data_IF_787721658221
#
_entry.id   IF_787721658221
#
_cell.length_a   1.000
_cell.length_b   1.000
_cell.length_c   1.000
_cell.angle_alpha   90.00
_cell.angle_beta   90.00
_cell.angle_gamma   90.00
#
_symmetry.space_group_name_H-M   'P 1'
#
loop_
_entity.id
_entity.type
_entity.pdbx_description
1 polymer ?
#
# COMPACT_ATOMS: atom_id res chain seq x y z
N UNK A 1 -60.73 2.61 35.05
CA UNK A 1 -60.44 2.43 33.82
C UNK A 1 -58.72 2.36 34.10
N UNK A 2 -57.92 0.95 34.33
CA UNK A 2 -56.34 0.95 34.84
C UNK A 2 -55.83 0.57 33.18
N UNK A 3 -54.85 1.57 33.30
CA UNK A 3 -53.52 1.56 32.20
C UNK A 3 -52.24 1.54 33.01
N UNK A 4 -51.71 0.63 32.72
CA UNK A 4 -50.53 -0.34 33.25
C UNK A 4 -49.52 0.62 32.05
N UNK A 5 -49.00 1.42 32.69
CA UNK A 5 -47.48 1.52 32.24
C UNK A 5 -46.57 0.65 32.15
N UNK A 6 -46.63 -0.24 30.92
CA UNK A 6 -45.11 -1.13 31.14
C UNK A 6 -43.35 -0.37 30.44
N UNK A 7 -42.67 -0.25 31.67
CA UNK A 7 -41.28 0.38 31.51
C UNK A 7 -40.70 -1.07 30.44
N UNK A 8 -40.60 -0.47 29.73
CA UNK A 8 -39.33 -1.19 28.38
C UNK A 8 -38.24 -0.32 28.97
N UNK A 9 -37.37 -1.87 29.65
CA UNK A 9 -36.17 -1.59 29.84
C UNK A 9 -35.17 -1.64 28.74
N UNK A 10 -34.73 -0.86 28.08
CA UNK A 10 -34.02 -0.89 26.71
C UNK A 10 -32.29 -1.41 27.38
N UNK A 11 -31.99 -2.86 27.96
CA UNK A 11 -30.77 -2.84 27.47
C UNK A 11 -30.31 -2.63 26.41
N UNK A 12 -29.60 -1.41 26.34
CA UNK A 12 -28.34 -0.97 25.25
C UNK A 12 -27.10 -2.21 25.68
N UNK A 13 -27.14 -3.03 25.06
CA UNK A 13 -26.01 -4.12 24.99
C UNK A 13 -24.76 -3.39 23.94
N UNK A 14 -23.98 -2.86 24.72
CA UNK A 14 -22.98 -2.04 24.13
C UNK A 14 -22.12 -2.87 23.66
N UNK A 15 -22.51 -3.13 22.16
CA UNK A 15 -21.10 -4.40 21.30
C UNK A 15 -20.08 -3.89 21.92
N UNK A 16 -19.40 -4.69 22.69
CA UNK A 16 -18.26 -4.11 22.64
C UNK A 16 -17.22 -4.13 21.38
N UNK A 17 -16.58 -3.10 20.76
CA UNK A 17 -16.14 -3.50 19.67
C UNK A 17 -14.68 -4.25 19.93
N UNK A 18 -14.17 -5.00 19.52
CA UNK A 18 -12.99 -5.66 19.49
C UNK A 18 -12.01 -4.50 18.67
N UNK A 19 -11.91 -3.69 19.42
CA UNK A 19 -11.24 -2.44 18.64
C UNK A 19 -10.00 -2.31 19.35
N UNK A 20 -8.99 -3.73 19.74
CA UNK A 20 -7.87 -2.89 19.84
C UNK A 20 -6.90 -4.53 19.18
N UNK A 21 -6.37 -4.33 17.80
CA UNK A 21 -5.89 -5.16 17.67
C UNK A 21 -4.28 -5.67 18.26
N UNK A 22 -4.03 -6.47 18.98
CA UNK A 22 -2.91 -7.12 19.05
C UNK A 22 -1.89 -7.42 17.88
N UNK A 23 -1.33 -6.60 18.48
CA UNK A 23 -0.20 -7.23 17.07
C UNK A 23 0.16 -9.09 16.56
N UNK A 24 0.11 -9.17 15.54
CA UNK A 24 0.63 -10.68 15.46
C UNK A 24 1.28 -10.71 16.40
N UNK A 25 0.65 -12.39 16.58
CA UNK A 25 1.71 -13.35 17.18
C UNK A 25 3.21 -13.91 16.43
N UNK A 26 4.39 -13.99 17.07
CA UNK A 26 5.50 -14.20 15.80
C UNK A 26 5.15 -15.52 15.31
N UNK A 27 4.22 -16.76 15.77
CA UNK A 27 3.72 -18.06 15.24
C UNK A 27 2.93 -17.31 14.03
N UNK A 28 1.87 -16.66 13.94
CA UNK A 28 1.06 -15.94 12.99
C UNK A 28 1.75 -15.47 11.79
N UNK A 29 2.82 -14.37 12.39
CA UNK A 29 3.60 -14.54 11.20
C UNK A 29 4.44 -15.12 10.31
N UNK A 30 4.85 -16.12 11.14
CA UNK A 30 5.90 -17.80 10.39
C UNK A 30 4.54 -18.01 9.65
N UNK A 31 2.81 -18.27 9.91
CA UNK A 31 1.83 -18.04 8.73
C UNK A 31 1.99 -17.77 7.50
N UNK A 32 2.30 -16.49 7.30
CA UNK A 32 2.71 -15.76 6.59
C UNK A 32 3.76 -15.65 5.87
N UNK A 33 4.93 -15.68 6.35
CA UNK A 33 6.45 -15.40 5.95
C UNK A 33 7.45 -16.93 5.05
N UNK A 34 6.50 -18.01 6.02
CA UNK A 34 6.90 -19.16 6.32
C UNK A 34 7.93 -19.64 7.24
N UNK A 35 7.94 -21.05 7.59
CA UNK A 35 8.65 -21.33 8.64
C UNK A 35 10.01 -21.45 8.44
N UNK A 36 10.80 -21.53 7.52
CA UNK A 36 12.24 -20.87 7.30
C UNK A 36 12.81 -20.43 8.07
N UNK A 37 12.26 -19.25 8.49
CA UNK A 37 12.66 -17.73 9.60
C UNK A 37 12.62 -18.73 10.99
N UNK A 38 13.44 -18.65 12.04
CA UNK A 38 13.39 -18.64 13.18
C UNK A 38 13.03 -17.82 13.70
N UNK A 39 12.09 -17.58 14.60
CA UNK A 39 11.12 -17.00 15.66
C UNK A 39 11.89 -15.86 16.11
N UNK A 40 13.20 -16.43 16.21
CA UNK A 40 14.36 -14.79 16.99
C UNK A 40 14.71 -13.87 16.12
N UNK A 41 14.63 -14.41 14.97
CA UNK A 41 15.10 -13.68 13.62
C UNK A 41 13.34 -12.84 13.06
N UNK A 42 12.35 -12.63 13.53
CA UNK A 42 11.36 -12.13 13.42
C UNK A 42 11.33 -10.67 14.58
N UNK A 43 10.75 -9.77 13.63
CA UNK A 43 10.25 -8.82 14.50
C UNK A 43 9.00 -8.57 14.29
N UNK A 44 7.45 -8.57 14.67
CA UNK A 44 6.45 -8.55 14.95
C UNK A 44 6.06 -6.79 15.53
N UNK A 45 5.03 -6.06 14.82
CA UNK A 45 4.44 -5.13 15.31
C UNK A 45 2.66 -4.82 14.93
N UNK A 46 2.18 -3.88 15.27
CA UNK A 46 1.22 -3.56 14.80
C UNK A 46 1.17 -1.90 15.02
N UNK A 47 0.05 -1.07 13.67
CA UNK A 47 -0.08 0.47 13.24
C UNK A 47 -1.79 0.01 13.09
N UNK A 48 -2.84 0.35 14.15
CA UNK A 48 -4.09 0.52 13.70
C UNK A 48 -4.59 -0.26 13.04
N UNK A 49 -4.74 -1.42 13.00
CA UNK A 49 -5.50 -2.66 12.58
C UNK A 49 -4.53 -3.22 11.52
N UNK A 50 -2.88 -2.80 11.27
CA UNK A 50 -2.12 -2.87 10.21
C UNK A 50 -0.96 -4.22 11.04
N UNK A 51 -1.11 -5.27 10.26
CA UNK A 51 -0.36 -6.05 10.62
C UNK A 51 1.80 -5.79 10.42
N UNK A 52 2.46 -5.95 10.97
CA UNK A 52 3.74 -5.42 10.49
C UNK A 52 4.86 -6.75 10.92
N UNK A 53 5.53 -6.98 9.72
CA UNK A 53 6.43 -8.23 9.73
C UNK A 53 7.80 -7.70 9.78
N UNK A 54 9.15 -7.83 10.80
CA UNK A 54 10.21 -7.49 9.85
C UNK A 54 11.11 -8.70 10.06
N UNK A 55 11.95 -9.02 9.29
CA UNK A 55 12.31 -10.05 8.85
C UNK A 55 14.00 -9.64 8.91
N UNK A 56 14.80 -10.78 9.55
CA UNK A 56 16.12 -10.47 9.98
C UNK A 56 16.42 -11.41 8.82
N UNK A 57 17.87 -9.97 8.21
CA UNK A 57 18.53 -10.93 6.87
C UNK A 57 19.32 -12.75 7.18
N UNK A 58 19.21 -13.61 6.43
CA UNK A 58 19.73 -15.12 6.72
C UNK A 58 21.17 -14.65 7.53
N UNK A 59 22.04 -15.32 8.00
CA UNK A 59 23.27 -15.09 8.70
C UNK A 59 24.25 -15.18 7.57
N UNK A 60 25.29 -14.93 7.40
CA UNK A 60 26.46 -15.26 6.25
C UNK A 60 25.96 -14.52 4.95
N UNK A 61 25.00 -14.07 4.71
CA UNK A 61 24.17 -13.54 3.45
C UNK A 61 24.77 -12.29 3.06
N UNK A 62 25.18 -11.94 1.83
CA UNK A 62 25.97 -10.30 1.69
C UNK A 62 24.84 -9.75 0.63
N UNK A 63 24.65 -8.83 0.80
CA UNK A 63 23.44 -7.83 0.19
C UNK A 63 24.42 -6.15 -0.09
N UNK A 64 23.69 -6.05 -1.41
CA UNK A 64 24.11 -5.01 -2.01
C UNK A 64 24.51 -3.80 -1.26
N UNK A 65 23.24 -3.71 0.19
CA UNK A 65 23.54 -2.11 0.69
C UNK A 65 23.62 -2.55 2.03
N UNK A 66 23.57 -1.80 3.26
CA UNK A 66 24.11 -2.09 5.12
C UNK A 66 22.10 -2.37 5.03
N UNK A 67 21.59 -3.70 5.80
CA UNK A 67 20.98 -4.21 6.37
C UNK A 67 20.56 -3.17 7.38
N UNK A 68 18.95 -3.03 7.35
CA UNK A 68 18.20 -1.90 8.38
C UNK A 68 17.84 -3.10 9.44
N UNK A 69 17.97 -3.13 11.00
CA UNK A 69 17.29 -4.35 11.72
C UNK A 69 15.75 -4.24 11.59
N UNK A 70 15.11 -5.46 11.45
CA UNK A 70 14.19 -5.52 11.63
C UNK A 70 13.18 -4.69 12.60
N UNK A 71 13.31 -4.01 13.73
CA UNK A 71 12.68 -3.66 14.68
C UNK A 71 12.87 -1.94 13.78
N UNK A 72 13.94 -1.48 13.88
CA UNK A 72 14.15 -0.29 12.79
C UNK A 72 13.50 -0.11 11.63
N UNK A 73 13.33 -0.97 10.98
CA UNK A 73 12.25 -1.00 9.91
C UNK A 73 11.35 -0.86 9.96
N UNK A 74 10.69 -1.97 11.11
CA UNK A 74 9.37 -1.52 11.61
C UNK A 74 9.13 -0.04 12.02
N UNK A 75 9.89 0.29 12.96
CA UNK A 75 9.76 1.80 13.27
C UNK A 75 9.22 2.79 11.89
N UNK A 76 10.24 2.84 11.19
CA UNK A 76 10.47 3.53 9.90
C UNK A 76 8.95 3.16 8.98
N UNK A 77 8.78 2.22 9.08
CA UNK A 77 7.37 1.72 8.02
C UNK A 77 6.13 2.58 9.06
N UNK A 78 6.18 2.61 10.45
CA UNK A 78 5.12 2.96 11.35
C UNK A 78 4.88 4.70 11.18
N UNK A 79 6.14 5.45 10.97
CA UNK A 79 6.48 6.83 10.71
C UNK A 79 5.59 6.95 9.15
N UNK A 80 5.68 6.03 8.32
CA UNK A 80 5.41 6.55 6.84
C UNK A 80 3.91 6.26 7.20
N UNK A 81 3.02 5.26 7.61
CA UNK A 81 2.15 4.73 8.00
C UNK A 81 1.30 6.41 8.80
N UNK A 82 2.00 6.59 9.69
CA UNK A 82 1.39 7.60 10.34
C UNK A 82 1.40 8.84 9.84
N UNK A 83 2.34 9.27 8.92
CA UNK A 83 2.10 10.40 7.42
C UNK A 83 1.11 10.60 6.97
N UNK A 84 0.68 9.14 6.63
CA UNK A 84 -0.63 8.69 5.58
C UNK A 84 -1.90 9.19 6.39
N UNK A 85 -2.22 8.50 7.66
CA UNK A 85 -3.29 8.93 8.56
C UNK A 85 -3.15 10.76 8.47
N UNK A 86 -1.99 10.84 8.97
CA UNK A 86 -2.30 12.59 9.42
C UNK A 86 -2.75 13.12 8.08
N UNK A 87 -1.85 13.32 7.32
CA UNK A 87 -2.05 14.34 5.46
C UNK A 87 -3.08 13.90 4.64
N UNK A 88 -3.28 12.75 4.48
CA UNK A 88 -4.19 12.14 3.44
C UNK A 88 -5.36 11.14 3.85
N UNK A 89 -6.45 12.26 4.51
CA UNK A 89 -7.90 11.90 4.25
C UNK A 89 -8.12 10.53 3.48
N UNK A 90 -8.28 10.73 2.01
CA UNK A 90 -8.66 9.72 1.01
C UNK A 90 -7.38 9.02 1.28
N UNK A 91 -6.61 8.36 1.72
CA UNK A 91 -5.56 7.24 1.55
C UNK A 91 -6.01 6.48 2.92
N UNK A 92 -6.03 6.85 4.00
CA UNK A 92 -6.46 6.43 4.96
C UNK A 92 -7.84 5.51 5.21
N UNK A 93 -9.01 6.41 4.32
CA UNK A 93 -10.39 5.88 4.16
C UNK A 93 -10.20 4.69 3.31
N UNK A 94 -9.74 4.93 2.59
CA UNK A 94 -9.43 3.47 1.72
C UNK A 94 -8.87 2.44 2.16
N UNK A 95 -7.37 3.02 2.90
CA UNK A 95 -6.68 2.04 3.85
C UNK A 95 -8.15 1.18 4.89
N UNK A 96 -8.48 1.78 5.52
CA UNK A 96 -9.71 1.40 6.48
C UNK A 96 -11.10 0.45 5.51
N UNK A 97 -11.08 0.78 4.63
CA UNK A 97 -11.98 0.14 3.34
C UNK A 97 -11.66 -1.32 3.54
N UNK A 98 -10.14 -1.31 3.39
CA UNK A 98 -9.16 -2.64 3.01
C UNK A 98 -9.47 -3.58 4.02
N UNK A 99 -8.97 -2.89 5.39
CA UNK A 99 -9.30 -3.98 7.05
C UNK A 99 -10.35 -4.52 6.67
N UNK A 100 -11.89 -3.88 6.69
CA UNK A 100 -13.03 -4.14 6.81
C UNK A 100 -12.98 -5.38 6.30
N UNK A 101 -12.29 -5.84 4.38
CA UNK A 101 -12.54 -6.38 4.22
C UNK A 101 -11.60 -7.87 4.29
N UNK A 102 -10.01 -8.02 4.47
CA UNK A 102 -9.72 -8.61 5.07
C UNK A 102 -8.03 -8.05 5.55
N UNK A 103 -7.64 -9.12 6.56
CA UNK A 103 -6.11 -8.55 7.51
C UNK A 103 -5.25 -7.71 6.13
N UNK A 104 -4.69 -6.64 6.70
CA UNK A 104 -3.58 -5.62 6.05
C UNK A 104 -2.14 -6.36 6.70
N UNK A 105 -1.07 -6.59 5.96
CA UNK A 105 -0.09 -6.61 6.11
C UNK A 105 0.98 -6.33 5.47
N UNK A 106 1.93 -5.83 6.42
CA UNK A 106 3.20 -5.02 5.64
C UNK A 106 4.29 -6.02 6.08
N UNK A 107 5.03 -6.65 4.67
CA UNK A 107 6.35 -6.73 5.26
C UNK A 107 7.90 -6.40 5.08
N UNK A 108 8.63 -5.95 6.08
CA UNK A 108 9.96 -5.95 5.87
C UNK A 108 10.88 -7.03 5.52
N UNK A 109 10.84 -7.50 3.95
CA UNK A 109 12.42 -8.41 3.50
C UNK A 109 13.27 -7.92 3.03
N UNK A 110 14.56 -8.29 4.07
CA UNK A 110 15.57 -7.44 3.55
C UNK A 110 16.34 -8.79 2.31
N UNK A 111 15.54 -9.91 2.01
CA UNK A 111 16.07 -10.31 0.54
C UNK A 111 15.26 -10.43 -0.57
N UNK A 112 14.04 -9.36 -0.34
CA UNK A 112 13.71 -8.78 -2.07
C UNK A 112 14.55 -6.97 -1.95
N UNK A 113 14.22 -7.25 -3.34
CA UNK A 113 14.14 -8.04 -4.29
C UNK A 113 15.06 -9.32 -4.32
N UNK A 114 14.48 -10.11 -5.12
CA UNK A 114 15.90 -11.62 -5.14
C UNK A 114 16.87 -10.99 -6.17
N UNK A 115 17.78 -11.69 -5.81
CA UNK A 115 18.99 -11.45 -6.70
C UNK A 115 18.86 -11.98 -8.17
N UNK A 116 18.01 -12.82 -8.24
CA UNK A 116 18.00 -12.68 -10.13
C UNK A 116 17.01 -11.90 -11.11
N UNK A 117 16.42 -11.09 -10.06
CA UNK A 117 15.63 -10.09 -10.59
C UNK A 117 17.36 -9.26 -10.89
N UNK A 118 17.26 -9.04 -12.52
CA UNK A 118 18.45 -8.70 -13.59
C UNK A 118 17.66 -7.14 -13.68
N UNK A 119 17.04 -6.46 -12.53
CA UNK A 119 15.96 -5.22 -12.54
C UNK A 119 16.84 -3.73 -12.47
N UNK A 120 17.10 -2.90 -13.59
CA UNK A 120 17.66 -1.81 -14.26
C UNK A 120 17.03 -0.69 -12.92
N UNK A 121 16.14 -1.42 -12.00
CA UNK A 121 14.99 -0.09 -11.68
C UNK A 121 15.15 -0.42 -9.88
N UNK A 122 15.45 -0.10 -9.09
CA UNK A 122 15.46 -0.41 -7.27
C UNK A 122 13.51 -0.40 -6.77
N UNK A 123 13.73 -1.65 -6.52
CA UNK A 123 12.56 -2.39 -6.40
C UNK A 123 11.79 -1.56 -4.60
N UNK A 124 11.17 -0.81 -4.53
CA UNK A 124 10.93 -0.08 -3.16
C UNK A 124 10.10 -1.35 -2.76
N UNK A 125 9.14 -0.77 -2.77
CA UNK A 125 8.09 -1.90 -1.93
C UNK A 125 7.27 -3.12 -3.34
N UNK A 126 6.33 -3.56 -3.13
CA UNK A 126 5.18 -4.74 -3.99
C UNK A 126 3.95 -5.17 -3.08
N UNK A 127 2.87 -4.42 -3.50
CA UNK A 127 1.87 -5.23 -3.31
C UNK A 127 1.60 -6.71 -4.09
N UNK A 128 1.27 -7.57 -3.10
CA UNK A 128 1.51 -8.68 -4.00
C UNK A 128 0.68 -10.18 -2.94
N UNK A 129 -0.59 -9.92 -3.02
CA UNK A 129 -1.20 -10.78 -2.09
C UNK A 129 -1.06 -12.88 -2.22
N UNK A 130 0.01 -13.18 -3.57
CA UNK A 130 0.54 -14.45 -3.24
C UNK A 130 1.98 -14.32 -3.01
N UNK A 131 2.48 -13.62 -2.29
CA UNK A 131 4.29 -13.65 -2.56
C UNK A 131 4.85 -14.42 -2.03
N UNK A 132 4.48 -14.90 -0.62
CA UNK A 132 4.86 -15.88 0.25
C UNK A 132 3.93 -17.53 -0.26
N UNK A 133 3.48 -17.42 -0.89
CA UNK A 133 2.24 -18.25 -1.42
C UNK A 133 3.06 -18.93 -2.33
N UNK A 134 3.88 -18.06 -3.60
CA UNK A 134 4.63 -18.62 -5.02
C UNK A 134 5.90 -18.82 -4.31
N UNK A 135 6.46 -18.66 -2.91
CA UNK A 135 7.80 -18.52 -2.46
C UNK A 135 7.89 -19.74 -2.01
N UNK A 136 6.94 -20.11 -0.99
CA UNK A 136 7.15 -21.19 0.07
C UNK A 136 6.00 -22.46 0.00
N UNK A 137 4.46 -22.11 -0.94
CA UNK A 137 3.34 -22.64 -0.87
C UNK A 137 2.62 -22.44 0.86
N UNK A 138 2.78 -21.11 1.27
CA UNK A 138 2.37 -20.52 2.59
C UNK A 138 1.54 -19.30 2.39
N UNK A 139 0.99 -18.87 2.82
CA UNK A 139 -0.23 -17.60 2.66
C UNK A 139 -1.89 -17.80 2.50
N UNK A 140 -2.52 -17.05 3.41
CA UNK A 140 -3.60 -17.06 2.80
C UNK A 140 -4.60 -16.04 1.81
N UNK A 141 -4.99 -16.85 0.73
CA UNK A 141 -5.65 -16.14 -0.05
C UNK A 141 -6.77 -15.17 0.41
N UNK A 142 -6.69 -13.76 0.04
CA UNK A 142 -7.74 -12.24 0.09
C UNK A 142 -6.96 -11.23 0.68
N UNK A 143 -5.68 -11.55 1.62
CA UNK A 143 -4.99 -10.70 2.19
C UNK A 143 -4.15 -9.99 1.80
N UNK A 144 -4.36 -8.58 2.24
CA UNK A 144 -3.76 -7.32 1.59
C UNK A 144 -2.31 -7.44 1.87
N UNK A 145 -1.54 -7.54 1.35
CA UNK A 145 0.26 -8.02 1.31
C UNK A 145 0.70 -6.80 0.52
N UNK A 146 1.67 -6.10 0.99
CA UNK A 146 2.58 -5.57 0.78
C UNK A 146 4.29 -5.90 1.31
N UNK A 147 5.41 -5.75 0.54
CA UNK A 147 6.75 -5.81 0.94
C UNK A 147 7.61 -4.32 0.53
N UNK A 148 8.16 -4.39 1.65
CA UNK A 148 8.75 -3.42 1.74
C UNK A 148 10.42 -3.95 1.65
N UNK A 149 11.01 -3.58 0.79
CA UNK A 149 12.57 -3.89 0.21
C UNK A 149 13.78 -3.64 1.50
N UNK A 150 15.14 -3.72 1.31
CA UNK A 150 16.13 -3.54 1.86
C UNK A 150 16.55 -2.10 1.15
N UNK A 151 16.04 -1.48 -0.33
CA UNK A 151 16.47 -0.06 -0.38
C UNK A 151 15.11 0.73 0.20
N UNK A 152 13.85 0.17 0.01
CA UNK A 152 12.73 1.12 0.21
C UNK A 152 12.58 1.71 1.63
N UNK A 153 13.14 0.63 2.64
CA UNK A 153 12.68 1.04 4.43
C UNK A 153 14.14 2.47 4.48
N UNK A 154 15.22 2.42 3.62
CA UNK A 154 15.97 3.71 3.80
C UNK A 154 15.24 4.79 2.74
N UNK A 155 14.55 4.62 2.15
CA UNK A 155 13.60 6.23 1.49
C UNK A 155 13.40 7.00 2.96
N UNK A 156 13.45 8.17 2.23
CA UNK A 156 13.08 9.44 3.46
C UNK A 156 11.80 9.27 3.65
N UNK A 157 11.08 9.39 4.64
CA UNK A 157 9.28 8.66 5.04
C UNK A 157 8.58 9.39 4.74
N UNK A 158 8.57 10.13 3.91
CA UNK A 158 7.29 11.08 2.93
C UNK A 158 7.51 10.41 2.03
N UNK A 159 8.65 9.84 1.14
CA UNK A 159 8.75 9.70 -0.49
C UNK A 159 8.17 8.07 -0.16
N UNK A 160 8.78 7.04 1.24
CA UNK A 160 8.13 5.40 1.25
C UNK A 160 6.45 5.60 2.07
N UNK A 161 6.24 6.93 2.40
CA UNK A 161 4.39 7.22 2.48
C UNK A 161 3.67 7.09 1.48
N UNK A 162 4.35 7.49 0.16
CA UNK A 162 3.61 7.91 -0.88
C UNK A 162 3.91 6.38 -1.49
N UNK A 163 4.86 5.73 -1.95
CA UNK A 163 4.69 4.56 -2.61
C UNK A 163 3.91 3.75 -1.37
N UNK A 164 3.87 3.70 0.17
CA UNK A 164 2.79 2.44 -0.08
C UNK A 164 1.55 2.62 -0.39
N UNK A 165 1.18 4.19 -0.16
CA UNK A 165 -0.14 4.48 -0.92
C UNK A 165 -0.49 4.33 -2.24
N UNK A 166 0.96 3.81 -3.25
CA UNK A 166 0.77 2.91 -4.72
C UNK A 166 0.56 1.94 -4.64
N UNK A 167 0.90 1.19 -3.38
CA UNK A 167 1.04 -0.31 -3.23
C UNK A 167 -0.40 -0.29 -2.44
N UNK A 168 -0.51 0.03 -1.50
CA UNK A 168 -2.08 -0.43 -0.64
C UNK A 168 -2.97 0.57 -0.77
N UNK A 169 -2.87 1.06 -1.64
CA UNK A 169 -4.23 2.28 -2.28
C UNK A 169 -4.51 1.55 -3.42
N UNK A 170 -3.25 1.88 -4.29
CA UNK A 170 -3.59 1.99 -5.85
C UNK A 170 -3.94 0.53 -5.92
N UNK A 171 -2.85 -0.62 -6.02
CA UNK A 171 -3.27 -1.97 -5.89
C UNK A 171 -3.99 -2.55 -4.87
N UNK A 172 -4.06 -2.38 -4.30
CA UNK A 172 -4.85 -2.69 -3.03
C UNK A 172 -6.34 -2.75 -3.49
N UNK A 173 -6.87 -1.04 -3.77
CA UNK A 173 -8.48 -1.02 -4.31
C UNK A 173 -8.79 -1.52 -5.67
N UNK A 174 -7.43 -2.15 -6.45
CA UNK A 174 -7.60 -2.95 -7.82
C UNK A 174 -8.16 -4.31 -7.11
N UNK A 175 -7.14 -5.10 -6.12
CA UNK A 175 -7.03 -6.15 -5.79
C UNK A 175 -8.85 -6.32 -5.23
N UNK A 176 -8.75 -5.44 -4.18
CA UNK A 176 -10.64 -5.30 -3.75
C UNK A 176 -11.37 -5.51 -4.76
N UNK A 177 -11.57 -4.66 -5.79
CA UNK A 177 -12.69 -5.01 -6.28
C UNK A 177 -12.19 -5.88 -7.56
N UNK A 178 -11.34 -6.85 -7.67
CA UNK A 178 -11.17 -7.66 -8.57
C UNK A 178 -10.58 -7.23 -9.83
N UNK A 179 -9.84 -6.12 -9.96
CA UNK A 179 -9.87 -5.54 -11.29
C UNK A 179 -8.57 -5.65 -12.22
N UNK A 180 -7.74 -6.69 -11.34
CA UNK A 180 -6.19 -7.12 -11.89
C UNK A 180 -6.32 -7.93 -13.43
N UNK A 181 -7.95 -8.50 -13.48
CA UNK A 181 -8.00 -9.74 -14.73
C UNK A 181 -8.49 -8.81 -15.89
N UNK A 182 -8.94 -7.01 -15.31
CA UNK A 182 -9.95 -6.44 -16.68
C UNK A 182 -9.42 -5.52 -16.98
N UNK A 183 -7.84 -5.51 -16.37
CA UNK A 183 -7.14 -4.18 -17.01
C UNK A 183 -5.35 -4.60 -17.55
N UNK A 184 -4.89 -4.02 -18.35
CA UNK A 184 -3.43 -4.23 -19.21
C UNK A 184 -2.57 -3.57 -17.93
N UNK A 185 -1.58 -4.38 -17.56
CA UNK A 185 -1.06 -4.01 -16.36
C UNK A 185 -0.18 -2.35 -16.49
N UNK A 186 0.17 -2.18 -18.02
CA UNK A 186 -0.04 -0.57 -17.60
C UNK A 186 -0.64 0.62 -17.06
N UNK A 187 -1.87 0.08 -17.66
CA UNK A 187 -3.27 0.89 -16.78
C UNK A 187 -3.25 0.50 -15.45
N UNK A 188 -2.84 -0.65 -14.68
CA UNK A 188 -3.21 -1.14 -13.15
C UNK A 188 -1.50 0.01 -12.78
N UNK A 189 -0.48 -0.01 -13.13
CA UNK A 189 0.01 0.92 -13.07
C UNK A 189 -0.04 2.43 -12.81
N UNK A 190 -0.34 3.13 -13.90
CA UNK A 190 -0.60 4.49 -13.66
C UNK A 190 -1.97 4.44 -13.31
N UNK A 191 -2.85 3.93 -12.95
CA UNK A 191 -3.76 4.09 -11.88
C UNK A 191 -2.81 4.44 -10.56
N UNK A 192 -2.31 2.98 -10.14
CA UNK A 192 -1.34 2.99 -8.66
C UNK A 192 -0.44 4.27 -8.24
N UNK A 193 -0.05 4.94 -9.63
CA UNK A 193 0.78 6.06 -9.77
C UNK A 193 0.21 7.07 -9.89
N UNK A 194 -1.18 7.24 -10.22
CA UNK A 194 -2.37 8.69 -10.05
C UNK A 194 -2.64 8.87 -8.32
N UNK A 195 -2.32 7.75 -7.68
CA UNK A 195 -2.57 7.56 -6.28
C UNK A 195 -1.56 8.13 -5.67
N UNK A 196 -0.08 7.69 -5.90
CA UNK A 196 1.19 7.84 -5.30
C UNK A 196 1.25 9.43 -5.49
N UNK A 197 0.94 10.13 -6.59
CA UNK A 197 0.90 11.52 -7.22
C UNK A 197 0.00 12.30 -6.26
N UNK A 198 -1.60 12.18 -5.66
CA UNK A 198 -1.85 12.63 -4.37
C UNK A 198 -1.45 12.67 -3.21
N UNK A 199 -0.74 11.31 -3.32
CA UNK A 199 -0.24 11.19 -1.57
C UNK A 199 0.97 11.96 -1.43
N UNK A 200 1.76 12.39 -2.52
CA UNK A 200 2.99 13.61 -2.70
C UNK A 200 2.36 14.39 -2.63
N UNK A 201 1.43 15.06 -3.38
CA UNK A 201 0.54 16.56 -2.67
C UNK A 201 0.29 17.01 -1.39
N UNK A 202 -0.76 15.71 -0.90
CA UNK A 202 -0.87 15.63 0.64
C UNK A 202 0.03 15.45 1.17
N UNK A 203 1.30 14.81 1.44
CA UNK A 203 2.75 15.16 2.13
C UNK A 203 3.40 16.15 1.78
N UNK A 204 2.82 16.99 0.51
CA UNK A 204 3.59 18.64 0.78
C UNK A 204 5.16 18.05 0.14
N UNK A 205 5.15 17.06 -0.93
CA UNK A 205 5.97 17.61 -1.03
C UNK A 205 7.20 18.55 -2.24
N UNK A 206 8.28 19.05 -2.52
CA UNK A 206 8.37 19.73 -3.57
C UNK A 206 8.29 19.68 -4.96
N UNK A 207 7.66 19.60 -5.14
CA UNK A 207 7.53 19.59 -6.90
C UNK A 207 8.45 20.18 -7.74
N UNK A 208 9.99 20.76 -7.20
CA UNK A 208 10.67 21.09 -8.25
C UNK A 208 12.00 20.06 -7.60
N UNK A 209 12.16 19.29 -6.86
CA UNK A 209 12.78 18.64 -5.92
C UNK A 209 13.20 17.36 -6.99
N UNK A 210 14.45 16.62 -7.44
CA UNK A 210 14.97 15.71 -8.43
C UNK A 210 14.05 14.57 -8.30
N UNK A 211 13.56 14.27 -6.82
CA UNK A 211 13.11 13.23 -6.50
C UNK A 211 11.67 13.37 -7.56
N UNK A 212 10.93 14.43 -7.24
CA UNK A 212 9.51 14.93 -7.75
C UNK A 212 9.69 14.70 -9.43
N UNK A 213 10.97 15.24 -10.06
CA UNK A 213 10.85 15.22 -11.43
C UNK A 213 11.58 14.02 -11.87
N UNK A 214 11.37 13.07 -11.49
CA UNK A 214 11.82 11.85 -11.67
C UNK A 214 10.76 10.94 -11.59
N UNK A 215 9.92 11.31 -10.40
CA UNK A 215 8.71 10.45 -10.23
C UNK A 215 8.03 10.87 -11.23
N UNK A 216 7.85 12.13 -11.73
CA UNK A 216 6.63 13.11 -12.64
C UNK A 216 7.12 12.08 -14.34
N UNK A 217 8.51 12.10 -14.71
CA UNK A 217 8.64 10.93 -16.11
C UNK A 217 8.54 9.80 -15.87
N UNK A 218 7.94 9.54 -14.45
CA UNK A 218 7.86 7.77 -14.56
C UNK A 218 6.15 7.34 -14.72
N UNK A 219 5.72 8.76 -13.61
CA UNK A 219 4.30 8.68 -14.11
C UNK A 219 3.68 8.96 -15.61
N UNK A 220 3.94 9.68 -15.80
CA UNK A 220 4.30 10.08 -17.33
C UNK A 220 4.59 8.73 -18.26
N UNK A 221 5.45 8.28 -18.55
CA UNK A 221 5.65 6.80 -18.96
C UNK A 221 5.15 5.99 -18.52
N UNK A 222 4.19 5.65 -17.25
CA UNK A 222 3.39 4.28 -17.10
C UNK A 222 1.54 4.59 -17.37
N UNK A 223 1.41 6.63 -17.89
CA UNK A 223 0.40 6.83 -18.25
C UNK A 223 0.29 6.79 -19.67
N UNK A 224 1.44 7.06 -20.63
CA UNK A 224 1.22 7.28 -21.71
C UNK A 224 0.22 6.96 -22.79
N UNK A 225 -0.72 5.70 -22.59
CA UNK A 225 -1.74 5.55 -23.26
C UNK A 225 -3.17 5.65 -22.49
N UNK A 226 -3.07 6.29 -21.70
CA UNK A 226 -4.04 7.42 -21.20
C UNK A 226 -4.00 8.41 -21.38
N UNK A 227 -2.99 9.37 -21.23
CA UNK A 227 -2.41 10.26 -22.13
C UNK A 227 -2.77 11.01 -23.31
N UNK A 228 -2.43 9.82 -24.13
CA UNK A 228 -3.03 9.83 -25.26
C UNK A 228 -4.38 10.11 -25.44
N UNK A 229 -4.68 9.55 -24.79
CA UNK A 229 -6.05 9.19 -24.96
C UNK A 229 -6.90 10.64 -24.82
N UNK A 230 -6.37 11.12 -23.26
CA UNK A 230 -7.21 12.88 -22.87
C UNK A 230 -6.69 13.51 -23.95
N UNK A 231 -5.39 13.77 -25.00
CA UNK A 231 -5.60 14.50 -25.42
C UNK A 231 -6.24 14.71 -27.15
N UNK A 232 -6.73 12.90 -26.70
CA UNK A 232 -7.05 12.87 -28.53
C UNK A 232 -9.04 13.30 -28.30
N UNK A 233 -9.29 12.78 -27.10
CA UNK A 233 -10.78 12.58 -26.94
C UNK A 233 -11.23 13.22 -25.69
N UNK A 234 -10.14 13.95 -24.51
CA UNK A 234 -10.91 14.09 -23.70
C UNK A 234 -9.66 15.77 -23.18
N UNK A 235 -10.34 16.59 -23.71
CA UNK A 235 -9.59 17.59 -23.36
C UNK A 235 -9.93 18.18 -22.36
N UNK A 236 -10.86 18.05 -21.40
CA UNK A 236 -10.57 18.50 -20.38
C UNK A 236 -10.11 17.70 -18.94
N UNK A 237 -10.32 16.39 -18.92
CA UNK A 237 -9.15 15.88 -18.49
C UNK A 237 -7.60 16.12 -18.96
N UNK A 238 -6.98 16.36 -20.18
CA UNK A 238 -6.34 16.65 -20.59
C UNK A 238 -5.61 18.05 -20.02
N UNK A 239 -6.75 18.61 -19.72
CA UNK A 239 -6.13 20.32 -18.98
C UNK A 239 -6.12 19.75 -17.58
N UNK A 240 -6.63 19.18 -16.48
CA UNK A 240 -6.05 18.86 -15.49
C UNK A 240 -5.02 17.96 -15.24
N UNK A 241 -4.74 17.35 -16.19
CA UNK A 241 -3.43 16.64 -16.41
C UNK A 241 -1.63 17.52 -16.08
N UNK A 242 -2.08 18.69 -16.47
CA UNK A 242 -1.09 20.05 -17.68
C UNK A 242 -1.13 20.65 -16.13
N UNK A 243 -1.83 20.65 -14.84
CA UNK A 243 -1.69 21.75 -13.87
C UNK A 243 0.02 20.29 -12.91
N UNK A 244 0.58 21.72 -12.25
CA UNK A 244 1.53 21.48 -11.35
C UNK A 244 1.26 20.24 -10.39
N UNK A 245 0.08 20.46 -9.80
CA UNK A 245 -0.87 19.72 -9.03
C UNK A 245 -2.37 19.41 -9.26
N UNK A 246 -1.72 18.59 -10.63
CA UNK A 246 -3.85 17.75 -10.64
C UNK A 246 -4.41 17.27 -9.78
N UNK A 247 -5.54 17.45 -9.86
CA UNK A 247 -7.28 17.01 -9.15
C UNK A 247 -6.69 15.59 -9.60
N UNK A 248 -6.09 14.95 -8.91
CA UNK A 248 -5.71 13.44 -9.14
C UNK A 248 -7.87 13.24 -9.24
N UNK A 249 -8.47 13.15 -7.66
CA UNK A 249 -10.15 12.36 -7.75
C UNK A 249 -10.55 12.75 -8.95
N UNK A 250 -10.40 13.97 -9.65
CA UNK A 250 -11.20 14.08 -10.96
C UNK A 250 -10.09 13.34 -12.12
N UNK A 251 -8.98 13.65 -12.43
CA UNK A 251 -8.52 12.90 -13.43
C UNK A 251 -8.91 11.11 -12.96
N UNK A 252 -9.04 10.30 -12.01
CA UNK A 252 -9.33 8.86 -11.87
C UNK A 252 -10.69 8.97 -11.99
N UNK A 253 -11.53 10.09 -12.25
CA UNK A 253 -12.94 9.81 -13.12
C UNK A 253 -12.90 9.69 -14.84
N UNK A 254 -11.62 10.24 -15.40
CA UNK A 254 -11.14 10.41 -16.78
C UNK A 254 -10.92 8.80 -16.86
N UNK A 255 -10.39 9.00 -16.33
CA UNK A 255 -8.99 7.35 -15.92
C UNK A 255 -10.15 6.54 -16.27
N UNK A 256 -11.57 6.22 -15.09
CA UNK A 256 -12.34 5.36 -15.28
C UNK A 256 -13.44 5.16 -16.82
N UNK A 257 -13.28 6.25 -17.33
CA UNK A 257 -14.14 6.28 -18.70
C UNK A 257 -13.27 6.08 -19.40
N UNK A 258 -11.72 6.49 -19.49
CA UNK A 258 -10.82 5.91 -20.29
C UNK A 258 -10.97 4.13 -20.50
N UNK A 259 -10.96 3.50 -18.94
CA UNK A 259 -10.71 1.93 -19.20
C UNK A 259 -12.09 1.61 -19.75
N UNK A 260 -13.11 2.21 -20.04
CA UNK A 260 -14.35 1.64 -20.83
C UNK A 260 -14.37 1.44 -22.44
N UNK A 261 -12.99 2.24 -23.06
CA UNK A 261 -12.60 2.30 -24.27
C UNK A 261 -11.93 1.56 -24.79
N UNK A 262 -11.13 0.46 -23.65
CA UNK A 262 -10.14 -0.93 -23.88
C UNK A 262 -10.94 -1.61 -24.00
#
# INVERSE_FOLDING_TARGET
MKYRLSHFLIICVLALWPGVGSAISKNQALEIVGNGTPTDQLAVSEFNGISLVGLAPPAGEIFDVPIVAPEEALTIIKNALALIEENSPFSKSEIERLKKRAPVTIVYDPRYPDKLSNMSSIQVALFSPKYYQRLNGKGKNGNFLVIVSRHGVKWPVKELAAVMVHELVGHGIQHLNNRWGDMRLIDMECEAWLYEEMAYQDLKMDKFSNEMIDFKKQLEKQCDSFLRHLRNNDPRGAALWENLNPDVPELLKHFSKYLKTL
#
